data_IF_654993302212
#
_entry.id   IF_654993302212
#
_cell.length_a   1.000
_cell.length_b   1.000
_cell.length_c   1.000
_cell.angle_alpha   90.00
_cell.angle_beta   90.00
_cell.angle_gamma   90.00
#
_symmetry.space_group_name_H-M   'P 1'
#
loop_
_entity.id
_entity.type
_entity.pdbx_description
1 polymer ?
#
# COMPACT_ATOMS: atom_id res chain seq x y z
N UNK A 1 -9.32 11.90 31.94
CA UNK A 1 -8.76 11.86 31.03
C UNK A 1 -9.23 10.59 30.46
N UNK A 2 -9.24 10.37 28.69
CA UNK A 2 -9.45 9.15 28.21
C UNK A 2 -8.15 8.62 28.52
N UNK A 3 -8.22 6.87 28.60
CA UNK A 3 -6.45 6.46 28.56
C UNK A 3 -6.10 6.44 27.11
N UNK A 4 -4.83 6.41 27.04
CA UNK A 4 -4.21 6.41 25.87
C UNK A 4 -4.65 5.00 25.30
N UNK A 5 -4.93 4.86 23.57
CA UNK A 5 -5.02 3.46 23.13
C UNK A 5 -4.01 3.27 21.85
N UNK A 6 -3.66 2.49 21.85
CA UNK A 6 -2.35 1.75 20.68
C UNK A 6 -2.94 0.93 20.10
N UNK A 7 -2.20 -0.25 18.89
CA UNK A 7 -2.58 -0.96 18.42
C UNK A 7 -2.15 -0.96 17.30
N UNK A 8 -1.96 -2.23 17.15
CA UNK A 8 -1.96 -2.50 15.14
C UNK A 8 -3.29 -3.21 14.44
N UNK A 9 -3.34 -2.04 13.22
CA UNK A 9 -4.30 -2.17 12.38
C UNK A 9 -4.27 -3.07 11.28
N UNK A 10 -4.77 -3.67 10.94
CA UNK A 10 -4.06 -4.68 9.15
C UNK A 10 -5.45 -4.21 8.25
N UNK A 11 -5.08 -3.98 7.30
CA UNK A 11 -6.15 -2.83 5.92
C UNK A 11 -5.75 -4.48 4.90
N UNK A 12 -6.80 -5.20 4.84
CA UNK A 12 -7.65 -6.49 4.08
C UNK A 12 -8.55 -5.65 3.33
N UNK A 13 -8.52 -6.50 2.15
CA UNK A 13 -9.62 -6.41 1.13
C UNK A 13 -8.80 -6.91 -0.50
N UNK A 14 -9.76 -7.22 -0.89
CA UNK A 14 -9.52 -7.28 -2.47
C UNK A 14 -8.01 -6.36 -3.04
N UNK A 15 -7.81 -6.63 -4.10
CA UNK A 15 -6.74 -5.32 -5.13
C UNK A 15 -7.70 -4.49 -5.43
N UNK A 16 -6.79 -3.29 -5.50
CA UNK A 16 -7.25 -1.56 -5.59
C UNK A 16 -8.72 -1.49 -5.31
N UNK A 17 -8.95 -1.80 -3.85
CA UNK A 17 -10.17 -1.53 -3.12
C UNK A 17 -9.85 0.12 -2.07
N UNK A 18 -8.74 -0.24 -2.44
CA UNK A 18 -7.87 1.29 -2.04
C UNK A 18 -7.52 0.96 -0.14
N UNK A 19 -6.89 0.04 -0.45
CA UNK A 19 -5.93 0.25 1.43
C UNK A 19 -5.02 1.02 1.27
N UNK A 20 -3.93 1.19 0.10
CA UNK A 20 -2.93 2.08 0.55
C UNK A 20 -3.16 3.66 0.25
N UNK A 21 -4.70 4.03 -0.57
CA UNK A 21 -4.83 5.53 -0.25
C UNK A 21 -5.61 5.75 0.63
N UNK A 22 -5.89 5.04 1.60
CA UNK A 22 -6.83 5.00 2.86
C UNK A 22 -5.64 5.12 3.94
N UNK A 23 -4.56 4.32 3.81
CA UNK A 23 -3.11 4.31 4.48
C UNK A 23 -3.38 5.63 4.29
N UNK A 24 -2.41 6.04 3.38
CA UNK A 24 -1.87 7.76 2.96
C UNK A 24 -2.92 8.74 3.51
N UNK A 25 -4.00 8.41 3.18
CA UNK A 25 -5.12 9.88 3.36
C UNK A 25 -5.29 9.45 5.63
N UNK A 26 -5.38 8.86 5.96
CA UNK A 26 -5.26 8.82 7.25
C UNK A 26 -3.64 9.44 8.38
N UNK A 27 -2.89 8.71 6.94
CA UNK A 27 -1.06 9.88 8.01
C UNK A 27 -1.46 11.32 6.92
N UNK A 28 -1.65 12.00 6.30
CA UNK A 28 -2.03 13.02 6.19
C UNK A 28 -0.76 12.81 4.72
N UNK A 29 0.35 11.80 4.83
CA UNK A 29 1.16 12.02 3.88
C UNK A 29 0.93 10.53 3.08
N UNK A 30 1.84 10.59 2.03
CA UNK A 30 2.51 9.60 1.14
C UNK A 30 3.56 8.67 1.87
N UNK A 31 2.88 7.65 2.46
CA UNK A 31 3.90 6.38 2.53
C UNK A 31 3.69 5.80 1.71
N UNK A 32 2.84 4.91 1.24
CA UNK A 32 2.47 3.76 0.31
C UNK A 32 2.07 4.06 -0.97
N UNK A 33 2.86 3.29 -2.09
CA UNK A 33 2.21 3.67 -3.53
C UNK A 33 1.09 3.39 -3.49
N UNK A 34 0.51 4.36 -5.25
CA UNK A 34 -0.98 4.05 -5.17
C UNK A 34 -0.78 3.83 -7.06
N UNK A 35 -1.61 2.90 -7.14
CA UNK A 35 -1.98 2.79 -8.74
C UNK A 35 -3.22 1.91 -8.89
N UNK A 36 -3.79 2.44 -10.42
CA UNK A 36 -5.07 1.84 -10.96
C UNK A 36 -4.45 0.37 -11.30
N UNK A 37 -3.44 -0.27 -10.69
CA UNK A 37 -2.96 -1.67 -11.49
C UNK A 37 -2.92 -2.64 -9.92
N UNK A 38 -3.68 -3.90 -10.19
CA UNK A 38 -3.75 -4.85 -9.40
C UNK A 38 -2.27 -5.18 -9.00
N UNK A 39 -2.18 -5.65 -7.91
CA UNK A 39 -0.83 -5.61 -6.85
C UNK A 39 0.58 -4.43 -6.57
N UNK A 40 -0.06 -3.26 -6.98
CA UNK A 40 0.71 -2.31 -6.33
C UNK A 40 2.04 -2.23 -4.97
N UNK A 41 0.77 -2.81 -3.98
CA UNK A 41 1.34 -3.39 -2.65
C UNK A 41 1.92 -4.69 -2.65
N UNK A 42 3.68 -4.66 -2.73
CA UNK A 42 4.12 -5.74 -2.69
C UNK A 42 4.79 -5.86 -1.23
N UNK A 43 4.77 -5.16 -0.53
CA UNK A 43 5.68 -5.33 0.59
C UNK A 43 4.86 -5.06 1.83
N UNK A 44 5.02 -5.12 3.05
CA UNK A 44 4.39 -4.57 4.34
C UNK A 44 5.03 -3.27 4.24
N UNK A 45 3.78 -2.53 4.61
CA UNK A 45 4.32 -1.05 4.94
C UNK A 45 3.33 -0.92 5.94
N UNK A 46 4.34 -0.29 6.96
CA UNK A 46 4.00 0.56 8.37
C UNK A 46 3.10 2.03 8.54
N UNK A 47 2.39 2.00 8.48
CA UNK A 47 2.03 3.53 8.20
C UNK A 47 1.46 3.90 10.26
N UNK A 48 2.02 4.86 10.90
CA UNK A 48 1.84 5.23 12.54
C UNK A 48 1.00 6.61 12.05
N UNK A 49 -0.43 6.58 12.98
CA UNK A 49 -0.93 7.71 13.02
C UNK A 49 -1.14 8.21 14.29
N UNK A 50 -0.39 9.36 14.95
CA UNK A 50 -0.58 9.74 16.08
C UNK A 50 -1.87 10.76 16.37
N UNK A 51 -2.23 11.12 17.61
CA UNK A 51 -3.32 11.97 18.18
C UNK A 51 -3.57 11.82 19.65
N UNK A 52 -3.98 12.97 19.91
CA UNK A 52 -3.89 12.65 21.70
C UNK A 52 -4.41 11.55 22.29
N UNK A 53 -5.39 11.05 21.65
CA UNK A 53 -6.16 10.03 21.93
C UNK A 53 -5.79 8.73 22.09
N UNK A 54 -4.15 8.58 20.69
CA UNK A 54 -3.97 7.26 20.79
C UNK A 54 -2.80 7.19 19.63
N UNK A 55 -2.41 6.05 19.59
CA UNK A 55 -1.50 5.85 17.99
C UNK A 55 -1.98 4.43 17.22
N UNK A 56 -2.02 4.60 15.91
CA UNK A 56 -3.00 3.69 15.12
C UNK A 56 -1.75 3.11 14.51
N UNK A 57 -1.11 1.89 14.46
CA UNK A 57 -0.07 1.38 13.51
C UNK A 57 -0.51 0.56 12.33
N UNK A 58 -0.80 1.17 11.46
CA UNK A 58 -1.29 0.73 9.84
C UNK A 58 -0.69 -0.43 9.46
N UNK A 59 -1.26 -1.65 9.19
CA UNK A 59 -0.60 -2.62 8.71
C UNK A 59 -1.16 -2.71 7.18
N UNK A 60 -0.58 -1.88 5.89
CA UNK A 60 -0.60 -2.32 4.44
C UNK A 60 -0.56 -3.15 3.88
N UNK A 61 -0.99 -4.02 3.71
CA UNK A 61 -0.83 -5.37 3.15
C UNK A 61 -0.92 -5.63 1.61
N UNK A 62 -0.06 -6.51 0.94
CA UNK A 62 -0.91 -6.74 -0.75
C UNK A 62 -2.39 -7.29 -0.64
N UNK A 63 -2.79 -7.12 -1.84
CA UNK A 63 -4.40 -7.71 -1.94
C UNK A 63 -3.82 -8.91 -1.96
N UNK A 64 -4.73 -9.77 -1.69
CA UNK A 64 -4.68 -11.16 -1.58
C UNK A 64 -5.71 -11.80 -2.75
N UNK A 65 -4.73 -13.04 -3.41
CA UNK A 65 -5.09 -13.32 -4.97
C UNK A 65 -5.39 -14.84 -4.96
N UNK A 66 -5.99 -15.00 -5.90
CA UNK A 66 -6.84 -16.43 -5.87
C UNK A 66 -5.12 -17.09 -6.82
N UNK A 67 -4.54 -18.18 -6.16
CA UNK A 67 -3.83 -19.15 -6.80
C UNK A 67 -2.65 -18.58 -7.42
N UNK A 68 -1.06 -18.43 -6.22
CA UNK A 68 0.08 -18.34 -6.17
C UNK A 68 0.53 -19.45 -7.39
N UNK A 69 0.57 -19.05 -8.64
CA UNK A 69 1.53 -19.55 -9.51
C UNK A 69 2.76 -18.88 -9.46
N UNK A 70 3.25 -17.63 -9.08
CA UNK A 70 4.34 -17.55 -8.47
C UNK A 70 4.92 -17.10 -7.50
N UNK A 71 6.49 -17.20 -6.97
CA UNK A 71 6.62 -17.47 -5.54
C UNK A 71 6.55 -16.21 -5.06
N UNK A 72 6.81 -14.58 -5.60
CA UNK A 72 6.25 -13.52 -5.56
C UNK A 72 5.13 -13.62 -4.86
N UNK A 73 3.75 -14.02 -5.67
CA UNK A 73 2.40 -13.89 -5.46
C UNK A 73 2.41 -14.93 -4.06
N UNK A 74 3.03 -16.01 -3.67
CA UNK A 74 3.18 -16.67 -2.05
C UNK A 74 3.42 -15.84 -1.33
N UNK A 75 4.78 -15.27 -1.43
CA UNK A 75 5.54 -14.26 -0.45
C UNK A 75 4.60 -13.09 -0.20
N UNK A 76 4.18 -12.73 -0.77
CA UNK A 76 2.93 -11.57 -0.48
C UNK A 76 1.46 -12.08 0.07
N UNK A 77 0.85 -13.43 -0.08
CA UNK A 77 0.10 -13.96 0.39
C UNK A 77 0.65 -14.37 1.90
N UNK A 78 1.57 -14.86 1.94
CA UNK A 78 1.94 -15.17 3.53
C UNK A 78 1.81 -13.57 4.27
N UNK A 79 3.03 -12.57 3.85
CA UNK A 79 2.52 -11.34 3.88
C UNK A 79 1.88 -10.34 4.63
N UNK A 80 0.64 -10.94 3.76
CA UNK A 80 -0.73 -10.26 4.25
C UNK A 80 -1.49 -10.99 4.85
N UNK A 81 -1.09 -12.65 5.52
CA UNK A 81 -1.70 -13.29 6.66
C UNK A 81 -0.51 -13.10 7.65
N UNK A 82 0.45 -12.82 8.03
CA UNK A 82 1.18 -12.63 9.01
C UNK A 82 1.06 -11.42 9.50
N UNK A 83 1.00 -10.27 9.11
CA UNK A 83 -0.19 -8.93 9.45
C UNK A 83 -1.46 -9.16 9.79
N UNK A 84 -2.12 -10.23 9.33
CA UNK A 84 -3.67 -10.37 9.96
C UNK A 84 -3.18 -10.47 11.52
N UNK A 85 -2.36 -11.70 11.61
CA UNK A 85 -1.95 -12.29 12.80
C UNK A 85 -1.40 -11.58 13.93
N UNK A 86 -0.65 -10.31 13.32
CA UNK A 86 0.17 -9.87 14.30
C UNK A 86 -0.99 -8.38 14.89
N UNK A 87 -2.48 -8.04 14.30
CA UNK A 87 -2.95 -7.32 14.55
C UNK A 87 -3.83 -6.93 15.37
N UNK A 88 -4.26 -6.11 16.28
CA UNK A 88 -5.23 -6.00 17.16
C UNK A 88 -6.83 -6.32 16.81
N UNK A 89 -6.63 -5.55 15.23
CA UNK A 89 -8.22 -4.94 14.98
C UNK A 89 -8.00 -5.05 13.14
N UNK A 90 -8.68 -5.44 12.45
CA UNK A 90 -8.49 -5.75 10.86
C UNK A 90 -9.84 -4.69 10.40
N UNK A 91 -9.39 -3.93 9.50
CA UNK A 91 -10.31 -2.97 8.57
C UNK A 91 -10.79 -4.15 7.30
N UNK A 92 -11.34 -4.13 7.25
CA UNK A 92 -12.29 -4.81 5.97
C UNK A 92 -12.77 -4.36 4.93
N UNK A 93 -11.87 -3.66 3.95
CA UNK A 93 -12.50 -2.77 3.01
C UNK A 93 -12.81 -3.68 2.03
N UNK A 94 -13.93 -2.48 1.55
CA UNK A 94 -14.50 -3.06 0.20
C UNK A 94 -15.28 -1.98 -0.77
N UNK A 95 -15.47 -1.81 -1.98
CA UNK A 95 -15.88 -0.66 -2.70
C UNK A 95 -17.42 -0.82 -2.54
N UNK A 96 -17.90 0.38 -2.30
CA UNK A 96 -18.80 0.97 -2.94
C UNK A 96 -20.14 0.32 -3.81
N UNK A 97 -21.29 -0.15 -3.76
CA UNK A 97 -22.41 -0.47 -4.64
C UNK A 97 -21.40 -1.61 -5.45
N UNK A 98 -20.83 -2.38 -4.50
CA UNK A 98 -19.75 -3.44 -5.22
C UNK A 98 -19.70 -4.67 -4.13
N UNK A 99 -20.18 -5.70 -4.83
CA UNK A 99 -19.26 -6.96 -3.67
C UNK A 99 -19.40 -8.26 -5.19
N UNK A 100 -17.63 -8.31 -4.88
CA UNK A 100 -17.22 -9.74 -5.29
C UNK A 100 -16.60 -11.24 -4.94
N UNK A 101 -16.58 -11.71 -5.75
CA UNK A 101 -15.99 -13.62 -4.74
C UNK A 101 -15.07 -12.98 -4.10
N UNK A 102 -13.90 -12.12 -4.51
CA UNK A 102 -12.76 -12.04 -3.91
C UNK A 102 -12.75 -11.25 -2.95
N UNK A 103 -13.81 -10.13 -2.66
CA UNK A 103 -14.06 -10.21 -1.38
C UNK A 103 -14.99 -10.72 -0.22
N UNK A 104 -15.49 -12.29 -0.50
CA UNK A 104 -15.97 -12.96 -0.29
C UNK A 104 -14.87 -13.57 0.76
N UNK A 105 -13.52 -14.24 0.16
CA UNK A 105 -12.46 -14.98 0.09
C UNK A 105 -11.95 -13.57 1.44
N UNK A 106 -12.18 -12.61 0.98
CA UNK A 106 -10.60 -12.01 1.45
C UNK A 106 -11.60 -11.59 3.12
N UNK A 107 -12.87 -11.47 3.15
CA UNK A 107 -13.39 -11.33 4.65
C UNK A 107 -13.58 -12.87 5.48
N UNK A 108 -13.81 -13.87 4.77
CA UNK A 108 -13.75 -15.74 4.92
C UNK A 108 -12.25 -15.78 5.85
N UNK A 109 -10.95 -14.85 5.17
CA UNK A 109 -9.27 -14.88 6.14
C UNK A 109 -9.86 -14.20 7.51
N UNK A 110 -10.56 -13.16 7.17
CA UNK A 110 -10.61 -12.03 8.41
C UNK A 110 -11.07 -12.37 9.77
N UNK A 111 -12.38 -12.80 9.20
CA UNK A 111 -13.19 -14.11 10.34
C UNK A 111 -12.37 -15.27 10.66
N UNK A 112 -11.50 -15.87 9.97
CA UNK A 112 -10.83 -17.12 10.57
C UNK A 112 -9.50 -16.19 11.28
N UNK A 113 -8.79 -15.12 11.22
CA UNK A 113 -8.12 -14.67 12.34
C UNK A 113 -8.98 -14.41 13.62
N UNK A 114 -9.84 -14.61 13.70
CA UNK A 114 -10.51 -14.22 15.56
C UNK A 114 -10.21 -12.79 15.64
N UNK A 115 -9.44 -11.98 15.04
CA UNK A 115 -9.68 -10.52 15.67
C UNK A 115 -10.61 -10.01 14.81
N UNK A 116 -10.84 -8.67 15.87
CA UNK A 116 -12.02 -8.07 15.47
C UNK A 116 -12.26 -7.32 13.97
N UNK A 117 -12.98 -6.57 13.90
CA UNK A 117 -13.34 -6.51 12.88
C UNK A 117 -14.17 -5.35 12.50
N UNK A 118 -13.58 -3.95 11.74
CA UNK A 118 -14.42 -3.19 11.55
C UNK A 118 -14.73 -2.92 9.74
N UNK A 119 -15.96 -2.82 8.97
CA UNK A 119 -16.12 -2.60 7.82
C UNK A 119 -15.81 -1.53 7.35
N UNK A 120 -15.08 -1.33 6.66
CA UNK A 120 -15.43 0.36 5.51
C UNK A 120 -15.63 -0.12 4.58
N UNK A 121 -16.50 0.68 3.74
CA UNK A 121 -17.05 1.24 2.86
C UNK A 121 -16.37 1.92 1.81
N UNK A 122 -15.88 2.12 1.13
CA UNK A 122 -14.83 2.87 0.40
C UNK A 122 -15.46 3.08 -0.72
N UNK A 123 -14.98 4.44 -1.71
CA UNK A 123 -15.40 4.85 -2.96
C UNK A 123 -16.76 5.43 -2.75
N UNK A 124 -16.87 5.95 -2.02
CA UNK A 124 -18.55 6.45 -1.64
C UNK A 124 -18.97 7.57 -2.69
N UNK A 125 -17.58 8.18 -3.41
CA UNK A 125 -18.04 9.91 -3.99
C UNK A 125 -17.95 8.88 -5.35
N UNK A 126 -17.88 7.94 -5.56
CA UNK A 126 -18.18 6.59 -6.85
C UNK A 126 -19.80 6.19 -6.74
N UNK A 127 -20.11 6.37 -5.76
CA UNK A 127 -21.49 5.64 -5.77
C UNK A 127 -22.56 6.30 -6.12
N UNK A 128 -23.18 5.84 -7.04
CA UNK A 128 -24.37 6.51 -8.32
C UNK A 128 -25.52 5.24 -8.42
N UNK A 129 -26.43 5.13 -7.87
CA UNK A 129 -27.12 6.45 -7.36
C UNK A 129 -27.14 6.15 -5.98
N UNK A 130 -27.18 7.19 -5.01
CA UNK A 130 -26.82 7.66 -3.78
C UNK A 130 -27.78 6.72 -2.66
N UNK A 131 -28.49 6.39 -2.89
CA UNK A 131 -29.74 5.62 -2.81
C UNK A 131 -29.56 4.24 -2.34
N UNK A 132 -28.92 4.04 -3.38
CA UNK A 132 -28.21 2.46 -2.88
C UNK A 132 -27.22 2.26 -2.19
N UNK A 133 -26.75 3.10 -1.49
CA UNK A 133 -25.95 3.08 -0.20
C UNK A 133 -25.97 2.24 0.72
N UNK A 134 -27.19 3.06 1.54
CA UNK A 134 -27.50 2.36 2.44
C UNK A 134 -28.25 1.14 2.87
N UNK A 135 -28.97 0.49 1.46
CA UNK A 135 -29.70 -0.83 1.56
C UNK A 135 -27.95 -1.46 1.19
N UNK A 136 -26.82 -0.97 1.04
CA UNK A 136 -25.81 -2.02 0.67
C UNK A 136 -25.28 -2.31 1.87
N UNK A 137 -25.28 -0.84 2.64
CA UNK A 137 -24.48 -0.40 4.07
C UNK A 137 -25.20 -1.67 5.66
N UNK A 138 -26.75 -1.67 5.11
CA UNK A 138 -27.35 -2.83 5.87
C UNK A 138 -26.97 -4.51 5.10
N UNK A 139 -26.99 -5.09 4.08
CA UNK A 139 -27.01 -6.07 3.90
C UNK A 139 -25.20 -6.22 3.96
N UNK A 140 -24.28 -5.41 3.96
CA UNK A 140 -23.08 -5.74 4.17
C UNK A 140 -22.54 -5.56 5.96
N UNK A 141 -23.14 -5.05 6.43
CA UNK A 141 -23.89 -5.51 8.06
C UNK A 141 -23.91 -6.84 8.41
N UNK A 142 -24.79 -7.54 7.84
CA UNK A 142 -25.48 -8.89 8.00
C UNK A 142 -24.57 -9.92 7.77
N UNK A 143 -23.46 -9.45 6.84
CA UNK A 143 -22.27 -10.54 6.67
C UNK A 143 -21.13 -11.08 7.26
N UNK A 144 -21.04 -10.03 8.69
CA UNK A 144 -20.42 -10.78 9.90
C UNK A 144 -20.74 -9.90 11.32
N UNK A 145 -20.33 -9.88 12.03
CA UNK A 145 -20.41 -9.59 13.44
C UNK A 145 -19.00 -8.38 13.57
N UNK A 146 -19.79 -7.56 12.42
CA UNK A 146 -18.53 -6.33 12.24
C UNK A 146 -18.83 -5.19 14.22
N UNK A 147 -18.13 -4.72 14.44
CA UNK A 147 -17.94 -3.81 15.15
C UNK A 147 -18.49 -2.39 14.92
N UNK A 148 -18.20 -1.77 13.56
CA UNK A 148 -19.09 -0.82 12.37
C UNK A 148 -18.98 -1.21 11.36
N UNK A 149 -19.43 -0.39 10.83
CA UNK A 149 -19.80 -0.37 8.99
C UNK A 149 -19.61 1.27 8.90
N UNK A 150 -18.73 1.40 8.42
CA UNK A 150 -17.92 3.26 8.04
C UNK A 150 -17.79 3.49 6.51
N UNK A 151 -18.69 4.17 6.06
CA UNK A 151 -18.72 4.52 4.62
C UNK A 151 -17.81 5.70 4.70
N UNK A 152 -16.68 5.59 3.66
CA UNK A 152 -15.81 6.55 3.26
C UNK A 152 -15.41 6.89 1.92
N UNK A 153 -14.51 8.23 1.62
CA UNK A 153 -13.78 8.19 0.73
C UNK A 153 -12.40 8.40 0.87
N UNK A 154 -11.50 7.41 0.87
CA UNK A 154 -10.27 7.78 0.80
C UNK A 154 -9.74 8.93 0.05
N UNK A 155 -10.24 8.97 -1.29
CA UNK A 155 -9.08 9.87 -2.51
C UNK A 155 -9.71 10.84 -2.05
N UNK A 156 -10.55 11.35 -1.47
CA UNK A 156 -11.08 12.62 -0.65
C UNK A 156 -11.17 13.12 0.50
N UNK A 157 -10.78 12.29 1.08
CA UNK A 157 -10.49 12.26 2.87
C UNK A 157 -11.73 12.40 3.22
N UNK A 158 -12.69 11.75 2.96
CA UNK A 158 -14.10 11.90 3.71
C UNK A 158 -14.44 11.00 4.93
N UNK A 159 -14.82 11.35 5.29
CA UNK A 159 -15.12 10.65 6.30
C UNK A 159 -14.56 9.71 7.46
N UNK A 160 -12.94 10.34 7.36
CA UNK A 160 -12.19 9.42 8.20
C UNK A 160 -12.08 9.71 9.46
N UNK A 161 -12.66 10.87 10.29
CA UNK A 161 -12.52 11.15 11.43
C UNK A 161 -13.65 10.63 12.21
N UNK A 162 -14.92 9.70 11.71
CA UNK A 162 -15.25 8.68 12.24
C UNK A 162 -14.91 7.31 12.01
N UNK A 163 -14.38 6.94 11.00
CA UNK A 163 -13.73 6.21 11.38
C UNK A 163 -12.45 5.94 12.34
N UNK A 164 -11.48 6.59 11.93
CA UNK A 164 -10.13 6.76 13.40
C UNK A 164 -11.27 6.75 14.76
N UNK A 165 -11.95 7.48 15.31
CA UNK A 165 -12.69 7.35 16.40
C UNK A 165 -13.12 5.88 17.04
N UNK A 166 -13.65 5.23 15.76
CA UNK A 166 -14.33 3.69 16.08
C UNK A 166 -13.27 2.61 15.74
N UNK A 167 -11.49 3.42 15.36
CA UNK A 167 -10.29 2.45 15.17
C UNK A 167 -10.14 2.66 16.74
N UNK A 168 -9.92 3.72 17.23
CA UNK A 168 -9.45 4.36 18.76
C UNK A 168 -10.07 3.21 19.50
N UNK A 169 -11.73 3.49 19.47
CA UNK A 169 -12.28 2.56 20.30
C UNK A 169 -12.42 1.33 20.50
N UNK A 170 -12.35 0.37 19.25
CA UNK A 170 -12.06 -0.84 19.32
C UNK A 170 -10.15 -1.46 19.55
N UNK A 171 -9.46 -0.44 19.74
CA UNK A 171 -7.84 -0.72 20.38
C UNK A 171 -8.25 -0.79 21.80
N UNK A 172 -6.81 -1.48 22.37
CA UNK A 172 -6.32 -1.87 23.56
C UNK A 172 -6.33 -0.28 24.68
N UNK A 173 -6.22 -0.22 25.77
CA UNK A 173 -5.29 0.64 26.50
C UNK A 173 -3.88 0.57 26.41
N UNK A 174 -3.29 1.16 26.28
CA UNK A 174 -1.69 1.01 26.02
C UNK A 174 -0.63 2.11 25.92
N UNK A 175 0.64 2.38 25.59
CA UNK A 175 1.39 3.21 25.74
C UNK A 175 1.95 3.53 24.35
N UNK A 176 2.69 4.62 23.91
CA UNK A 176 3.19 4.50 22.34
C UNK A 176 3.95 3.48 22.18
N UNK A 177 3.53 2.89 20.82
CA UNK A 177 4.40 1.42 20.16
C UNK A 177 5.22 2.32 19.47
N UNK A 178 5.82 3.38 19.12
CA UNK A 178 6.66 3.94 18.18
C UNK A 178 6.99 5.48 18.55
N UNK A 179 8.32 5.79 18.48
CA UNK A 179 8.49 7.25 18.89
C UNK A 179 7.78 8.55 18.04
N UNK A 180 7.08 9.57 19.10
CA UNK A 180 6.54 10.21 18.67
C UNK A 180 7.00 11.28 17.78
N UNK A 181 5.94 11.53 16.57
CA UNK A 181 6.35 12.53 14.91
C UNK A 181 7.00 10.77 14.18
N UNK A 182 7.16 9.68 14.44
CA UNK A 182 7.55 8.01 13.03
C UNK A 182 6.09 7.99 12.41
N UNK A 183 6.67 8.46 11.16
CA UNK A 183 5.63 7.93 10.48
C UNK A 183 5.69 6.73 9.35
N UNK A 184 6.44 5.89 9.83
CA UNK A 184 6.61 4.72 8.66
C UNK A 184 8.28 4.31 9.88
N UNK A 185 8.30 2.53 9.74
CA UNK A 185 9.60 1.96 9.55
C UNK A 185 10.36 2.22 8.43
N UNK A 186 10.28 2.01 6.80
CA UNK A 186 10.35 2.04 6.18
C UNK A 186 11.35 3.14 5.62
N UNK A 187 12.98 3.03 4.98
CA UNK A 187 13.69 3.90 5.33
C UNK A 187 13.64 4.73 3.53
N UNK A 188 14.29 5.82 3.81
CA UNK A 188 14.11 6.23 2.56
C UNK A 188 14.37 6.12 0.91
N UNK A 189 15.15 5.04 1.02
CA UNK A 189 15.86 4.35 0.00
C UNK A 189 14.35 3.49 -0.59
N UNK A 190 14.03 2.55 -0.06
CA UNK A 190 12.64 2.04 0.01
C UNK A 190 11.86 2.70 -0.61
N UNK A 191 11.35 3.97 0.05
CA UNK A 191 10.69 4.47 -0.69
C UNK A 191 10.36 5.65 -1.59
N UNK A 192 12.02 5.47 -2.15
CA UNK A 192 12.37 5.91 -3.51
C UNK A 192 12.20 5.36 -4.62
N UNK A 193 12.36 3.80 -3.84
CA UNK A 193 12.75 2.78 -5.53
C UNK A 193 11.11 2.45 -5.35
N UNK A 194 10.32 2.19 -4.52
CA UNK A 194 8.62 2.24 -4.30
C UNK A 194 7.66 3.02 -5.10
N UNK A 195 8.44 4.73 -5.01
CA UNK A 195 8.08 5.46 -5.88
C UNK A 195 8.16 5.41 -7.73
N UNK A 196 9.45 4.85 -7.73
CA UNK A 196 10.07 4.86 -9.29
C UNK A 196 9.46 3.73 -9.65
N UNK A 197 8.87 2.42 -9.01
CA UNK A 197 8.09 1.68 -8.89
C UNK A 197 6.65 2.16 -9.60
N UNK A 198 6.03 2.51 -8.86
CA UNK A 198 4.71 3.83 -8.88
C UNK A 198 4.43 4.10 -10.67
N UNK A 199 6.02 5.25 -10.70
CA UNK A 199 5.79 5.71 -12.20
C UNK A 199 6.13 4.94 -13.09
N UNK A 200 6.84 3.43 -13.18
CA UNK A 200 6.78 2.50 -13.83
C UNK A 200 5.57 1.86 -13.81
N UNK A 201 4.86 1.55 -12.95
CA UNK A 201 3.32 0.83 -13.33
C UNK A 201 2.31 1.52 -14.14
N UNK A 202 2.65 2.92 -13.78
CA UNK A 202 1.78 3.97 -14.56
C UNK A 202 2.18 3.84 -16.01
N UNK A 203 3.25 3.92 -16.20
CA UNK A 203 3.52 3.81 -17.68
C UNK A 203 3.74 2.90 -18.69
N UNK A 204 4.03 1.52 -17.96
CA UNK A 204 3.88 0.25 -18.90
C UNK A 204 2.55 -0.12 -18.65
N UNK A 205 2.19 -0.89 -19.77
CA UNK A 205 0.55 -1.74 -20.07
C UNK A 205 0.99 -3.44 -19.98
N UNK A 206 -0.19 -4.08 -20.35
CA UNK A 206 -0.33 -5.62 -20.14
C UNK A 206 0.23 -6.49 -18.87
N UNK A 207 1.30 -7.17 -19.10
CA UNK A 207 2.00 -8.17 -17.47
C UNK A 207 3.25 -7.19 -17.09
N UNK A 208 4.03 -6.18 -17.99
CA UNK A 208 5.02 -5.68 -17.51
C UNK A 208 5.21 -5.04 -16.31
N UNK A 209 4.13 -4.39 -15.74
CA UNK A 209 3.93 -3.78 -14.57
C UNK A 209 4.30 -4.86 -13.32
N UNK A 210 3.60 -5.96 -13.78
CA UNK A 210 4.15 -7.42 -13.14
C UNK A 210 5.21 -7.70 -12.79
N UNK A 211 6.34 -7.43 -14.02
CA UNK A 211 7.44 -8.18 -13.93
C UNK A 211 8.77 -7.28 -13.95
N UNK A 212 8.39 -5.73 -13.01
CA UNK A 212 9.40 -5.13 -12.91
C UNK A 212 9.86 -4.89 -11.70
N UNK A 213 11.23 -4.82 -10.69
CA UNK A 213 11.10 -4.48 -9.73
C UNK A 213 12.53 -3.17 -9.58
N UNK A 214 12.44 -2.68 -8.65
CA UNK A 214 13.30 -1.40 -8.78
C UNK A 214 14.07 -1.66 -7.19
N UNK A 215 15.63 -1.33 -7.19
CA UNK A 215 16.62 -1.36 -6.33
C UNK A 215 17.80 -0.14 -6.52
N UNK A 216 17.58 0.66 -5.50
CA UNK A 216 18.81 1.60 -5.34
C UNK A 216 20.48 1.37 -5.04
N UNK A 217 21.27 1.04 -6.14
CA UNK A 217 22.32 0.75 -6.35
C UNK A 217 23.09 2.38 -5.02
N UNK A 218 22.73 3.16 -5.64
CA UNK A 218 23.72 4.44 -4.77
C UNK A 218 22.86 5.24 -4.06
N UNK A 219 23.21 5.47 -3.38
CA UNK A 219 22.75 7.10 -2.41
C UNK A 219 23.85 7.72 -2.08
N UNK A 220 23.69 8.80 -2.35
CA UNK A 220 24.95 9.52 -1.97
C UNK A 220 24.07 10.70 -1.54
N UNK A 221 24.17 12.23 -0.64
CA UNK A 221 24.19 13.78 -0.11
C UNK A 221 25.65 13.89 -0.69
N UNK A 222 25.25 15.19 -1.62
CA UNK A 222 26.52 16.06 -1.63
C UNK A 222 26.55 17.46 -0.54
N UNK A 223 27.63 18.14 -0.94
CA UNK A 223 27.62 19.20 0.52
C UNK A 223 26.52 20.43 -0.23
N UNK A 224 26.42 20.63 -0.97
CA UNK A 224 24.96 21.37 -1.40
C UNK A 224 23.65 20.70 -1.00
N UNK A 225 23.82 19.97 -0.28
CA UNK A 225 22.11 19.02 0.06
C UNK A 225 21.78 18.51 -0.53
N UNK A 226 21.80 18.18 -1.98
CA UNK A 226 21.39 17.56 -2.98
C UNK A 226 21.56 15.87 -3.16
N UNK A 227 20.46 15.00 -3.07
CA UNK A 227 20.97 13.69 -2.75
C UNK A 227 21.02 13.23 -4.44
N UNK A 228 22.08 12.28 -4.44
CA UNK A 228 22.23 11.90 -5.78
C UNK A 228 21.78 9.63 -5.72
N UNK A 229 20.72 9.80 -6.40
CA UNK A 229 20.26 8.02 -6.47
C UNK A 229 20.60 7.67 -8.11
N UNK A 230 20.95 6.42 -7.56
CA UNK A 230 21.70 5.60 -8.71
C UNK A 230 20.26 4.32 -8.61
N UNK A 231 19.55 4.03 -9.26
CA UNK A 231 18.13 2.57 -9.68
C UNK A 231 18.03 2.12 -10.48
N UNK A 232 18.61 0.37 -10.20
CA UNK A 232 18.57 -0.16 -11.19
C UNK A 232 16.64 -0.09 -11.17
N UNK A 233 16.26 -0.59 -12.52
CA UNK A 233 14.88 -1.20 -12.70
C UNK A 233 15.40 -2.67 -13.45
N UNK A 234 14.97 -3.64 -12.76
CA UNK A 234 15.07 -4.94 -12.72
C UNK A 234 13.97 -5.43 -14.01
N UNK A 235 13.98 -6.01 -15.12
CA UNK A 235 13.06 -6.59 -15.91
C UNK A 235 13.46 -8.25 -16.37
N UNK A 236 12.47 -9.30 -16.22
CA UNK A 236 12.33 -10.68 -16.57
C UNK A 236 13.59 -11.01 -17.98
N UNK A 237 13.18 -10.11 -18.80
CA UNK A 237 13.15 -10.52 -20.39
C UNK A 237 14.13 -9.66 -21.28
N UNK A 238 15.09 -9.57 -21.83
CA UNK A 238 15.60 -9.28 -22.68
C UNK A 238 14.90 -8.21 -23.39
N UNK A 239 13.74 -8.76 -24.42
CA UNK A 239 12.66 -8.20 -25.19
C UNK A 239 11.72 -7.24 -23.97
N UNK A 240 11.90 -7.22 -22.59
CA UNK A 240 11.07 -6.02 -22.28
C UNK A 240 11.87 -4.82 -21.55
N UNK A 241 13.35 -5.38 -21.57
CA UNK A 241 14.47 -3.69 -21.75
C UNK A 241 14.09 -2.51 -22.77
N UNK A 242 13.45 -2.93 -24.06
CA UNK A 242 13.05 -1.89 -25.24
C UNK A 242 12.15 -0.96 -24.62
N UNK A 243 11.25 -1.87 -24.32
CA UNK A 243 9.82 -1.18 -24.14
C UNK A 243 9.81 -0.47 -22.78
N UNK A 244 10.75 -0.65 -21.39
CA UNK A 244 10.35 0.35 -20.20
C UNK A 244 11.38 1.30 -20.86
N UNK A 245 12.53 1.45 -21.80
CA UNK A 245 13.48 2.43 -21.77
C UNK A 245 12.51 3.32 -23.01
N UNK A 246 11.73 2.77 -23.94
CA UNK A 246 10.53 3.42 -24.82
C UNK A 246 11.99 3.89 -26.22
N UNK A 247 11.26 4.49 -27.32
CA UNK A 247 12.04 4.80 -28.17
C UNK A 247 12.88 6.23 -27.85
N UNK A 248 14.46 6.01 -28.49
CA UNK A 248 14.98 7.03 -27.73
C UNK A 248 15.36 7.55 -25.99
N UNK A 249 14.59 6.48 -25.40
CA UNK A 249 14.74 6.78 -23.93
C UNK A 249 13.33 7.35 -23.44
N UNK A 250 13.10 8.21 -24.30
CA UNK A 250 11.44 8.98 -24.02
C UNK A 250 10.60 8.90 -22.90
N UNK A 251 10.62 7.14 -22.56
CA UNK A 251 9.86 6.80 -21.72
C UNK A 251 10.39 6.65 -20.62
N UNK A 252 11.45 6.48 -20.37
CA UNK A 252 12.46 6.27 -19.08
C UNK A 252 12.75 7.60 -18.51
N UNK A 253 13.17 8.69 -19.47
CA UNK A 253 13.41 9.84 -19.15
C UNK A 253 11.87 10.88 -17.97
N UNK A 254 10.98 10.23 -19.24
CA UNK A 254 9.50 10.62 -18.21
C UNK A 254 9.57 10.19 -16.86
N UNK A 255 9.57 9.24 -16.86
CA UNK A 255 9.58 7.91 -15.34
C UNK A 255 10.51 9.28 -14.80
N UNK A 256 11.47 8.92 -14.81
CA UNK A 256 12.73 9.71 -13.69
C UNK A 256 12.46 11.15 -13.58
N UNK A 257 11.85 11.96 -14.50
CA UNK A 257 11.25 13.05 -14.00
C UNK A 257 10.54 13.35 -13.38
N UNK A 258 9.29 12.32 -13.70
CA UNK A 258 7.97 12.35 -13.01
C UNK A 258 8.20 12.29 -10.91
N UNK A 259 8.88 10.87 -11.27
CA UNK A 259 9.82 10.35 -9.72
C UNK A 259 10.42 11.65 -8.96
N UNK A 260 11.48 12.45 -9.47
CA UNK A 260 11.87 12.90 -9.09
C UNK A 260 11.41 14.47 -8.49
N UNK A 261 10.38 14.99 -9.24
CA UNK A 261 9.36 15.95 -9.03
C UNK A 261 8.58 15.56 -7.88
N UNK A 262 8.27 14.56 -7.81
CA UNK A 262 7.54 13.67 -6.76
C UNK A 262 8.23 13.59 -5.04
N UNK A 263 9.77 12.88 -5.65
CA UNK A 263 10.33 13.04 -4.66
C UNK A 263 10.72 14.42 -3.93
N UNK A 264 10.82 15.32 -4.32
CA UNK A 264 11.27 17.01 -4.26
C UNK A 264 9.99 17.20 -3.72
N UNK A 265 9.22 17.40 -3.68
CA UNK A 265 8.24 17.70 -3.00
C UNK A 265 7.51 16.81 -1.62
N UNK A 266 7.77 15.40 -1.91
CA UNK A 266 7.73 14.76 -0.36
C UNK A 266 8.51 14.62 0.84
N UNK A 267 9.96 14.82 0.11
CA UNK A 267 11.39 14.84 1.35
C UNK A 267 11.52 16.31 1.10
N UNK A 268 11.45 17.21 0.80
CA UNK A 268 11.53 18.70 0.72
C UNK A 268 13.13 18.95 0.57
N UNK A 269 13.63 18.05 0.08
CA UNK A 269 15.21 18.32 -0.88
C UNK A 269 15.38 17.96 -2.48
N UNK A 270 16.85 18.55 -2.94
CA UNK A 270 16.70 18.44 -4.49
C UNK A 270 17.20 17.01 -4.93
N UNK A 271 16.70 16.20 -5.75
CA UNK A 271 16.71 14.50 -5.66
C UNK A 271 17.91 14.65 -7.38
N UNK A 272 18.56 13.80 -8.05
CA UNK A 272 19.27 13.74 -8.66
C UNK A 272 18.81 12.18 -9.41
N UNK A 273 18.46 11.98 -9.92
CA UNK A 273 18.27 10.17 -10.39
C UNK A 273 18.47 10.06 -11.52
N UNK A 274 19.65 8.73 -11.66
CA UNK A 274 20.05 8.19 -12.42
C UNK A 274 19.03 6.70 -12.53
N UNK A 275 18.62 6.25 -13.71
CA UNK A 275 18.06 5.48 -13.77
C UNK A 275 18.46 4.65 -15.14
N UNK A 276 18.87 3.06 -14.84
CA UNK A 276 19.44 2.44 -15.45
C UNK A 276 18.36 0.86 -15.52
N UNK A 277 18.26 0.57 -16.75
CA UNK A 277 17.23 -1.20 -17.22
C UNK A 277 18.54 -2.20 -17.08
N UNK A 278 18.27 -3.15 -16.49
CA UNK A 278 18.92 -4.63 -16.13
C UNK A 278 18.32 -5.91 -16.35
N UNK A 279 18.78 -6.67 -16.95
CA UNK A 279 18.17 -7.78 -16.98
C UNK A 279 18.45 -8.85 -16.03
N UNK A 280 16.95 -9.92 -15.17
CA UNK A 280 17.18 -10.74 -14.49
C UNK A 280 16.75 -11.95 -14.30
N UNK A 281 16.79 -12.64 -15.04
CA UNK A 281 15.89 -14.02 -15.20
C UNK A 281 15.28 -14.21 -14.46
N UNK A 282 13.82 -14.51 -14.33
CA UNK A 282 13.02 -15.27 -13.24
C UNK A 282 13.29 -14.51 -11.85
N UNK A 283 13.40 -13.62 -11.89
CA UNK A 283 13.80 -13.01 -10.48
C UNK A 283 12.14 -12.88 -9.79
N UNK A 284 11.38 -13.41 -10.21
CA UNK A 284 9.72 -12.94 -9.67
C UNK A 284 9.75 -14.26 -8.76
N UNK A 285 10.69 -15.26 -9.61
CA UNK A 285 10.43 -17.11 -8.74
C UNK A 285 12.09 -16.92 -8.08
N UNK A 286 13.16 -16.18 -7.73
CA UNK A 286 14.06 -16.50 -7.12
C UNK A 286 13.77 -15.88 -5.64
N UNK A 287 13.70 -16.59 -4.68
CA UNK A 287 13.52 -16.49 -3.55
C UNK A 287 15.09 -15.46 -2.88
N UNK A 288 16.16 -15.67 -3.43
CA UNK A 288 17.12 -14.77 -3.17
C UNK A 288 17.40 -13.11 -3.47
N UNK A 289 16.75 -12.76 -5.03
CA UNK A 289 16.00 -11.87 -5.19
C UNK A 289 15.16 -11.53 -4.37
N UNK A 290 13.75 -12.00 -4.40
CA UNK A 290 12.77 -11.21 -3.57
C UNK A 290 13.53 -10.97 -2.08
N UNK A 291 13.61 -11.54 -1.13
CA UNK A 291 14.97 -10.90 -0.15
C UNK A 291 15.53 -9.77 -0.50
N UNK A 292 16.20 -9.53 -0.97
CA UNK A 292 17.09 -8.75 -1.70
C UNK A 292 16.59 -7.12 -2.17
N UNK A 293 14.88 -7.54 -3.02
CA UNK A 293 14.19 -6.48 -3.30
C UNK A 293 13.07 -6.12 -2.10
N UNK A 294 13.40 -7.05 -0.64
CA UNK A 294 12.84 -6.73 0.40
C UNK A 294 11.06 -7.01 0.67
N UNK A 295 11.16 -8.16 -0.55
CA UNK A 295 9.40 -8.47 -1.04
C UNK A 295 9.27 -9.95 0.28
N UNK A 296 10.18 -10.55 0.92
CA UNK A 296 10.56 -11.08 2.06
C UNK A 296 10.68 -11.09 2.80
#
# INVERSE_FOLDING_TARGET
MSAFRSGFVALVGRPNVGKSTLLNAMLGQKVSIVTSRPQTTRHRVLGICESEAGQIAFLDTPGMHQGPKRALNRAMNRTAGAALGEADLALFLVEALRWTDEDAMALERVLQSGRPVIAVINKVDKARPRERLLPFIATLAERAPFLAVVPISALRADHLEPLRSAILAALPEGERLYPAGQVTDRSERFRIAELIREKLTGELVEELPYGVAVEIESYAETDDGRVEVGAVIWVDREGQKPIVIGAGGERLKRIGRSARLELNHLFGRRYHLTLWVKVRENWADDARALRQLEVE
#
